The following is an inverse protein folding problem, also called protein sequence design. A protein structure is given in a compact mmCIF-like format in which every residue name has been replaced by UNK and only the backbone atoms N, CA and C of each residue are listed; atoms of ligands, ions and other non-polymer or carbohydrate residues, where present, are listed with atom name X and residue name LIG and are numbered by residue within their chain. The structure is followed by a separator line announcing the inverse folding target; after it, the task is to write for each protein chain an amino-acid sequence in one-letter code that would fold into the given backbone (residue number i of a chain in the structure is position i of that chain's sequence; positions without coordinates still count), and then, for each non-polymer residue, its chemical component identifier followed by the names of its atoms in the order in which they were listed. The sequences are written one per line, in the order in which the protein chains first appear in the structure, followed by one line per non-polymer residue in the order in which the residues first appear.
data_IF_878712983738
#
_entry.id   IF_878712983738
#
_cell.length_a   1.000
_cell.length_b   1.000
_cell.length_c   1.000
_cell.angle_alpha   90.00
_cell.angle_beta   90.00
_cell.angle_gamma   90.00
#
_symmetry.space_group_name_H-M   'P 1'
#
loop_
_entity.id
_entity.type
_entity.pdbx_description
1 polymer ?
#
# COMPACT_ATOMS: atom_id res chain seq x y z
N UNK A 1 -26.51 -9.56 -4.23
CA UNK A 1 -27.46 -9.92 -3.05
C UNK A 1 -27.77 -8.30 -3.30
N UNK A 2 -29.42 -7.70 -3.73
CA UNK A 2 -29.68 -6.37 -3.90
C UNK A 2 -29.09 -5.31 -2.89
N UNK A 3 -28.52 -4.40 -3.53
CA UNK A 3 -28.68 -2.77 -2.97
C UNK A 3 -30.10 -2.20 -3.27
N UNK A 4 -30.48 -1.93 -1.67
CA UNK A 4 -32.02 -1.39 -1.40
C UNK A 4 -31.74 0.01 -1.29
N UNK A 5 -31.81 1.09 -2.82
CA UNK A 5 -31.40 2.33 -2.81
C UNK A 5 -32.85 2.79 -1.70
N UNK A 6 -32.87 3.45 -0.86
CA UNK A 6 -33.40 4.52 -0.18
C UNK A 6 -33.76 5.42 -1.08
N UNK A 7 -34.72 5.19 -1.51
CA UNK A 7 -35.96 6.49 -2.03
C UNK A 7 -35.92 7.38 -0.70
N UNK A 8 -35.47 8.16 -1.07
CA UNK A 8 -36.06 9.89 0.01
C UNK A 8 -37.13 9.79 -0.89
N UNK A 9 -38.39 9.88 -0.46
CA UNK A 9 -39.50 10.63 -0.55
C UNK A 9 -39.87 11.80 -0.09
N UNK A 10 -39.78 12.89 -0.60
CA UNK A 10 -39.72 14.41 -0.44
C UNK A 10 -41.45 14.17 -0.92
N UNK A 11 -42.10 14.38 0.32
CA UNK A 11 -43.74 14.74 -0.08
C UNK A 11 -43.73 16.41 -0.45
N UNK A 12 -44.33 16.24 -1.52
CA UNK A 12 -44.19 17.45 -1.78
C UNK A 12 -45.68 17.73 -1.49
N UNK A 13 -46.07 18.99 -0.75
CA UNK A 13 -47.37 19.27 -0.33
C UNK A 13 -47.06 20.30 -1.83
N UNK A 14 -48.51 19.83 -2.77
CA UNK A 14 -49.68 20.22 -3.40
C UNK A 14 -50.51 21.21 -2.67
N UNK A 15 -50.29 22.57 -2.65
CA UNK A 15 -50.95 23.54 -2.46
C UNK A 15 -51.95 23.46 -3.56
N UNK A 16 -52.89 23.19 -4.02
CA UNK A 16 -54.21 23.12 -4.50
C UNK A 16 -54.27 24.96 -4.52
N UNK A 17 -53.46 25.31 -5.76
CA UNK A 17 -54.45 27.02 -5.86
C UNK A 17 -55.76 26.72 -6.82
N UNK A 18 -56.68 27.02 -6.02
CA UNK A 18 -58.09 27.04 -6.59
C UNK A 18 -58.30 27.90 -7.59
N UNK A 19 -57.98 27.00 -8.71
CA UNK A 19 -58.28 28.06 -10.26
C UNK A 19 -60.24 28.71 -10.08
N UNK A 20 -60.05 29.97 -9.85
CA UNK A 20 -61.75 30.73 -10.26
C UNK A 20 -62.08 30.07 -11.66
N UNK A 21 -62.37 29.60 -12.70
CA UNK A 21 -62.89 29.49 -13.93
C UNK A 21 -63.69 30.66 -14.09
N UNK A 22 -63.92 31.87 -14.32
CA UNK A 22 -64.50 32.41 -14.54
C UNK A 22 -64.36 32.76 -16.39
N UNK A 23 -65.32 32.55 -16.48
CA UNK A 23 -66.34 32.37 -18.05
C UNK A 23 -65.78 33.87 -19.02
N UNK A 24 -64.96 34.22 -19.65
CA UNK A 24 -64.86 35.44 -19.96
C UNK A 24 -64.17 34.86 -21.49
N UNK A 25 -64.82 35.02 -22.65
CA UNK A 25 -64.01 34.86 -23.86
C UNK A 25 -63.38 36.23 -24.47
N UNK A 26 -61.97 36.12 -23.76
CA UNK A 26 -61.18 36.77 -23.75
C UNK A 26 -60.73 37.36 -25.19
N UNK A 27 -60.32 38.50 -25.38
CA UNK A 27 -60.53 39.38 -26.79
C UNK A 27 -59.05 38.74 -27.01
N UNK A 28 -59.58 37.93 -28.75
CA UNK A 28 -58.42 36.94 -29.18
C UNK A 28 -56.84 37.92 -29.58
N UNK A 29 -56.83 39.19 -29.44
CA UNK A 29 -55.27 39.81 -29.69
C UNK A 29 -54.76 39.44 -28.33
N UNK A 30 -55.28 39.40 -27.03
CA UNK A 30 -54.68 39.27 -25.91
C UNK A 30 -54.16 38.20 -25.63
N UNK A 31 -55.14 36.50 -25.70
CA UNK A 31 -54.41 35.83 -25.94
C UNK A 31 -53.38 35.24 -27.19
N UNK A 32 -53.24 35.94 -28.65
CA UNK A 32 -52.06 35.62 -29.24
C UNK A 32 -51.22 36.60 -28.79
N UNK A 33 -51.41 37.59 -28.24
CA UNK A 33 -50.16 38.11 -27.74
C UNK A 33 -49.31 37.12 -26.61
N UNK A 34 -50.45 36.26 -25.69
CA UNK A 34 -49.65 35.56 -24.36
C UNK A 34 -49.04 34.16 -24.69
N UNK A 35 -49.68 33.60 -25.90
CA UNK A 35 -49.17 32.74 -26.52
C UNK A 35 -47.91 33.11 -27.42
N UNK A 36 -47.76 34.54 -27.85
CA UNK A 36 -46.25 34.55 -28.79
C UNK A 36 -45.24 34.87 -27.77
N UNK A 37 -45.85 35.44 -26.62
CA UNK A 37 -44.90 35.51 -25.10
C UNK A 37 -44.50 33.94 -24.78
N UNK A 38 -45.04 33.28 -24.70
CA UNK A 38 -45.14 31.80 -24.13
C UNK A 38 -43.68 31.02 -25.39
N UNK A 39 -44.17 31.07 -26.78
CA UNK A 39 -43.34 30.43 -27.67
C UNK A 39 -42.45 31.26 -27.80
N UNK A 40 -41.86 32.80 -27.38
CA UNK A 40 -40.46 33.17 -27.83
C UNK A 40 -39.76 32.57 -26.25
N UNK A 41 -40.66 32.31 -25.37
CA UNK A 41 -40.08 31.60 -23.94
C UNK A 41 -39.48 30.35 -24.25
N UNK A 42 -40.47 29.54 -24.66
CA UNK A 42 -39.87 28.48 -25.78
C UNK A 42 -38.85 27.96 -26.45
N UNK A 43 -39.06 29.27 -27.56
CA UNK A 43 -37.46 29.15 -28.47
C UNK A 43 -36.35 29.74 -27.44
N UNK A 44 -36.61 30.71 -26.86
CA UNK A 44 -35.49 30.74 -25.71
C UNK A 44 -34.36 29.81 -25.46
N UNK A 45 -35.74 28.98 -24.45
CA UNK A 45 -35.66 27.64 -23.57
C UNK A 45 -34.79 26.40 -24.43
N UNK A 46 -35.36 26.48 -25.76
CA UNK A 46 -34.44 25.28 -26.83
C UNK A 46 -33.64 25.29 -27.12
N UNK A 47 -33.40 27.15 -27.73
CA UNK A 47 -31.86 27.61 -28.10
C UNK A 47 -30.98 27.50 -26.83
N UNK A 48 -31.50 27.10 -25.47
CA UNK A 48 -30.38 27.44 -24.48
C UNK A 48 -30.22 26.09 -24.39
N UNK A 49 -30.75 25.12 -24.00
CA UNK A 49 -30.76 23.55 -24.62
C UNK A 49 -30.21 22.90 -25.38
N UNK A 50 -29.96 23.76 -27.08
CA UNK A 50 -29.24 23.37 -27.57
C UNK A 50 -27.81 24.05 -27.46
N UNK A 51 -27.37 24.93 -27.03
CA UNK A 51 -26.12 25.62 -26.85
C UNK A 51 -25.59 24.62 -25.50
N UNK A 52 -26.14 24.52 -24.77
CA UNK A 52 -25.76 23.77 -23.45
C UNK A 52 -25.13 22.55 -23.82
N UNK A 53 -26.30 21.39 -24.64
CA UNK A 53 -25.78 20.01 -25.38
C UNK A 53 -24.44 20.44 -26.15
N UNK A 54 -24.44 21.75 -27.10
CA UNK A 54 -23.15 21.60 -27.89
C UNK A 54 -22.10 22.43 -27.13
N UNK A 55 -21.94 22.45 -25.68
CA UNK A 55 -20.86 22.88 -24.96
C UNK A 55 -20.55 21.44 -24.21
N UNK A 56 -21.84 20.92 -23.81
CA UNK A 56 -21.34 19.24 -22.93
C UNK A 56 -20.76 18.59 -24.02
N UNK A 57 -21.15 18.54 -25.26
CA UNK A 57 -20.21 17.60 -26.44
C UNK A 57 -18.85 18.04 -27.12
N UNK A 58 -18.81 19.42 -27.03
CA UNK A 58 -17.48 19.68 -27.06
C UNK A 58 -16.35 19.43 -25.68
N UNK A 59 -17.01 19.66 -24.22
CA UNK A 59 -16.27 19.09 -23.57
C UNK A 59 -15.69 17.48 -23.53
N UNK A 60 -17.04 16.76 -23.54
CA UNK A 60 -16.83 15.71 -23.65
C UNK A 60 -16.00 14.89 -24.76
N UNK A 61 -15.91 15.49 -26.54
CA UNK A 61 -15.20 15.36 -26.94
C UNK A 61 -13.22 15.34 -26.90
N UNK A 62 -13.33 16.95 -26.10
CA UNK A 62 -11.91 17.46 -25.56
C UNK A 62 -11.38 16.70 -24.44
N UNK A 63 -12.35 15.92 -23.67
CA UNK A 63 -12.09 14.74 -22.98
C UNK A 63 -11.68 13.75 -23.20
N UNK A 64 -12.33 13.33 -24.42
CA UNK A 64 -11.68 11.98 -25.31
C UNK A 64 -10.67 11.96 -25.75
N UNK A 65 -10.12 13.22 -26.58
CA UNK A 65 -9.35 13.38 -27.58
C UNK A 65 -8.00 13.36 -26.03
N UNK A 66 -8.28 14.37 -25.18
CA UNK A 66 -6.97 14.25 -23.96
C UNK A 66 -6.93 12.93 -23.50
N UNK A 67 -7.66 11.78 -23.14
CA UNK A 67 -7.32 10.61 -22.46
C UNK A 67 -7.35 9.91 -24.00
N UNK A 68 -7.45 9.64 -24.86
CA UNK A 68 -6.51 9.05 -26.58
C UNK A 68 -5.22 9.19 -26.47
N UNK A 69 -4.61 10.62 -26.48
CA UNK A 69 -3.45 11.33 -26.51
C UNK A 69 -2.90 10.84 -25.11
N UNK A 70 -2.95 10.48 -23.62
CA UNK A 70 -2.68 9.66 -22.38
C UNK A 70 -2.69 8.49 -22.71
N UNK A 71 -3.83 8.12 -23.78
CA UNK A 71 -3.18 6.51 -23.78
C UNK A 71 -2.43 6.04 -24.42
N UNK A 72 -1.84 6.86 -25.91
CA UNK A 72 -0.99 6.81 -26.92
C UNK A 72 0.12 7.06 -26.25
N UNK A 73 0.70 7.87 -25.12
CA UNK A 73 1.53 8.46 -24.72
C UNK A 73 2.20 6.91 -23.87
N UNK A 74 0.83 6.18 -22.86
CA UNK A 74 1.49 5.32 -22.05
C UNK A 74 1.45 4.14 -22.84
N UNK A 75 0.87 3.89 -24.41
CA UNK A 75 1.72 2.64 -24.80
C UNK A 75 3.03 3.00 -25.84
N UNK A 76 3.41 4.15 -26.49
CA UNK A 76 4.63 4.41 -26.49
C UNK A 76 5.45 4.17 -25.84
N UNK A 77 5.32 4.71 -24.56
CA UNK A 77 6.10 4.31 -23.68
C UNK A 77 6.81 2.87 -22.77
N UNK A 78 5.35 2.27 -22.98
CA UNK A 78 5.28 0.70 -22.66
C UNK A 78 6.27 -0.19 -24.11
N UNK A 79 5.83 0.21 -25.24
CA UNK A 79 6.73 -0.09 -26.25
C UNK A 79 8.06 0.14 -26.02
N UNK A 80 8.28 1.45 -25.79
CA UNK A 80 9.63 1.98 -25.65
C UNK A 80 11.01 1.01 -24.44
N UNK A 81 10.14 0.64 -23.28
CA UNK A 81 10.49 0.20 -22.08
C UNK A 81 10.43 -1.39 -22.37
N UNK A 82 9.67 -1.53 -23.62
CA UNK A 82 9.79 -3.41 -23.77
C UNK A 82 10.72 -3.54 -24.46
N UNK A 83 11.41 -2.80 -25.76
CA UNK A 83 12.41 -3.20 -26.52
C UNK A 83 13.50 -2.42 -25.93
N UNK A 84 13.65 -1.58 -24.76
CA UNK A 84 14.70 -1.21 -24.01
C UNK A 84 15.28 -2.99 -23.33
N UNK A 85 13.99 -2.97 -22.55
CA UNK A 85 13.99 -4.37 -21.88
C UNK A 85 14.49 -5.46 -22.66
N UNK A 86 13.74 -6.09 -23.79
CA UNK A 86 14.35 -6.57 -24.61
C UNK A 86 15.83 -6.85 -25.45
N UNK A 87 16.41 -6.24 -25.09
CA UNK A 87 17.82 -5.11 -25.81
C UNK A 87 18.67 -5.58 -24.52
N UNK A 88 18.25 -5.52 -23.05
CA UNK A 88 19.24 -5.34 -22.07
C UNK A 88 19.08 -6.98 -21.88
N UNK A 89 17.87 -8.20 -21.96
CA UNK A 89 18.04 -9.25 -22.01
C UNK A 89 18.90 -10.06 -22.78
N UNK A 90 18.69 -9.84 -24.38
CA UNK A 90 19.69 -9.77 -24.99
C UNK A 90 20.75 -9.75 -25.01
N UNK A 91 21.26 -8.76 -24.08
CA UNK A 91 22.83 -8.44 -23.64
C UNK A 91 23.24 -9.35 -22.62
N UNK A 92 22.67 -9.30 -21.39
CA UNK A 92 22.79 -9.85 -20.39
C UNK A 92 22.41 -11.45 -20.71
N UNK A 93 21.82 -11.83 -21.41
CA UNK A 93 22.00 -13.73 -21.97
C UNK A 93 22.98 -13.60 -22.98
N UNK A 94 23.93 -13.03 -23.60
CA UNK A 94 25.12 -13.02 -24.65
C UNK A 94 26.17 -13.16 -22.95
N UNK A 95 26.26 -12.37 -22.51
CA UNK A 95 27.39 -12.40 -21.53
C UNK A 95 27.10 -13.22 -20.36
N UNK A 96 26.13 -13.95 -20.03
CA UNK A 96 25.42 -15.36 -19.07
C UNK A 96 25.73 -16.37 -20.20
N UNK A 97 25.64 -16.73 -21.16
CA UNK A 97 26.08 -17.37 -22.25
C UNK A 97 27.74 -17.39 -22.07
N UNK A 98 28.32 -16.49 -22.34
CA UNK A 98 29.89 -16.14 -22.73
C UNK A 98 30.75 -16.92 -21.03
N UNK A 99 29.91 -16.76 -19.94
CA UNK A 99 30.09 -16.68 -18.58
C UNK A 99 30.38 -18.28 -18.37
N UNK A 100 29.05 -19.06 -19.09
CA UNK A 100 28.87 -20.58 -18.94
C UNK A 100 29.61 -21.64 -19.88
N UNK A 101 29.70 -20.64 -21.07
CA UNK A 101 30.89 -21.55 -21.64
C UNK A 101 31.86 -21.19 -21.00
N UNK A 102 33.11 -20.16 -20.88
CA UNK A 102 33.79 -19.68 -20.45
C UNK A 102 34.48 -20.92 -19.08
N UNK A 103 33.17 -21.18 -18.06
CA UNK A 103 33.15 -21.51 -16.92
C UNK A 103 32.58 -23.46 -17.17
N UNK A 104 32.29 -23.73 -17.93
CA UNK A 104 32.32 -25.06 -19.01
C UNK A 104 33.90 -25.62 -19.31
N UNK A 105 34.46 -24.44 -20.09
CA UNK A 105 35.94 -24.54 -20.84
C UNK A 105 36.89 -24.84 -18.98
N UNK A 106 36.71 -24.08 -18.03
CA UNK A 106 37.53 -23.83 -17.30
C UNK A 106 37.16 -25.59 -16.39
N UNK A 107 35.78 -26.34 -16.27
CA UNK A 107 35.54 -27.15 -16.03
C UNK A 107 35.94 -28.46 -16.58
N UNK A 108 36.46 -28.42 -17.80
CA UNK A 108 36.79 -29.94 -18.68
C UNK A 108 37.97 -29.65 -18.76
N UNK A 109 38.97 -28.54 -18.31
CA UNK A 109 40.40 -27.71 -18.07
C UNK A 109 40.73 -28.59 -17.15
N UNK A 110 39.77 -28.15 -15.66
CA UNK A 110 40.04 -28.64 -14.72
C UNK A 110 40.33 -30.51 -14.47
N UNK A 111 38.85 -30.63 -15.44
CA UNK A 111 38.80 -32.37 -15.20
C UNK A 111 40.04 -32.95 -16.27
N UNK A 112 40.31 -32.43 -17.36
CA UNK A 112 41.65 -33.24 -18.08
C UNK A 112 43.10 -33.14 -16.88
N UNK A 113 43.03 -31.73 -16.69
CA UNK A 113 44.48 -31.81 -15.68
C UNK A 113 44.55 -32.72 -14.74
N UNK A 114 42.97 -32.85 -13.99
CA UNK A 114 43.02 -34.15 -12.70
C UNK A 114 43.01 -35.49 -13.06
N UNK A 115 42.62 -35.31 -14.62
CA UNK A 115 42.54 -37.03 -15.40
C UNK A 115 43.62 -37.27 -15.51
N UNK A 116 45.04 -36.29 -16.19
CA UNK A 116 46.39 -36.51 -16.46
C UNK A 116 47.06 -36.66 -14.68
N UNK A 117 46.64 -35.56 -13.67
CA UNK A 117 47.07 -35.89 -12.68
C UNK A 117 46.82 -37.49 -11.87
N UNK A 118 45.86 -38.00 -12.31
CA UNK A 118 45.23 -39.10 -11.73
C UNK A 118 45.69 -40.01 -12.35
N UNK A 119 45.58 -40.28 -14.25
CA UNK A 119 46.19 -41.25 -14.25
C UNK A 119 47.63 -41.22 -13.90
N UNK A 120 48.33 -39.84 -13.91
CA UNK A 120 49.88 -39.76 -13.29
C UNK A 120 50.29 -40.44 -12.15
N UNK A 121 49.20 -40.07 -11.21
CA UNK A 121 49.47 -40.99 -10.07
C UNK A 121 49.01 -42.29 -9.83
N UNK A 122 47.74 -42.15 -10.35
CA UNK A 122 47.54 -44.15 -10.97
C UNK A 122 48.80 -45.09 -11.56
N UNK A 123 49.49 -44.45 -12.43
CA UNK A 123 50.68 -45.33 -12.68
C UNK A 123 51.70 -45.08 -11.88
N UNK A 124 51.71 -44.01 -10.85
CA UNK A 124 52.74 -43.87 -9.95
C UNK A 124 52.10 -45.08 -8.52
N UNK A 125 50.73 -44.97 -7.73
CA UNK A 125 50.51 -45.55 -7.13
C UNK A 125 50.06 -47.15 -7.72
N UNK A 126 50.06 -47.70 -8.67
CA UNK A 126 50.21 -48.95 -9.38
C UNK A 126 51.86 -49.41 -9.16
N UNK A 127 52.78 -48.53 -9.33
CA UNK A 127 53.86 -48.97 -8.88
C UNK A 127 54.35 -48.74 -7.56
N UNK A 128 53.72 -48.17 -6.45
CA UNK A 128 53.72 -48.01 -4.84
C UNK A 128 52.99 -49.48 -4.11
N UNK A 129 51.83 -49.36 -5.25
CA UNK A 129 50.78 -50.72 -4.49
C UNK A 129 51.42 -51.70 -4.57
N UNK A 130 52.53 -52.23 -5.54
CA UNK A 130 53.11 -53.62 -5.32
C UNK A 130 54.37 -53.69 -4.25
N UNK A 131 54.56 -52.48 -3.47
CA UNK A 131 55.57 -52.31 -2.52
C UNK A 131 55.06 -51.99 -0.74
N UNK A 132 53.57 -51.40 -0.84
CA UNK A 132 53.14 -51.87 0.97
C UNK A 132 51.36 -51.48 0.69
N UNK A 133 50.57 -52.40 1.10
CA UNK A 133 49.69 -52.73 2.15
C UNK A 133 50.39 -52.11 3.38
N UNK A 134 49.53 -50.96 4.06
CA UNK A 134 49.40 -50.86 5.40
C UNK A 134 48.82 -49.36 5.93
N UNK A 135 48.02 -48.94 6.92
CA UNK A 135 47.72 -48.08 7.77
C UNK A 135 47.07 -46.99 7.16
N UNK A 136 45.79 -46.30 7.47
CA UNK A 136 45.71 -45.01 7.52
C UNK A 136 45.83 -44.35 9.33
N UNK A 137 45.49 -43.35 9.76
CA UNK A 137 43.78 -43.64 9.34
C UNK A 137 43.25 -41.69 9.50
N UNK A 138 42.01 -40.81 9.04
CA UNK A 138 41.05 -40.56 9.43
C UNK A 138 40.72 -39.49 10.38
N UNK A 139 39.72 -38.55 9.74
CA UNK A 139 39.11 -37.20 10.76
C UNK A 139 39.00 -35.84 10.33
N UNK A 140 38.79 -34.96 9.76
CA UNK A 140 38.32 -33.69 10.43
C UNK A 140 36.89 -33.21 10.49
N UNK A 141 36.68 -32.09 11.53
CA UNK A 141 35.23 -31.88 11.78
C UNK A 141 34.97 -30.85 10.94
N UNK A 142 33.24 -30.92 10.03
CA UNK A 142 32.82 -29.80 9.53
C UNK A 142 31.73 -29.23 10.72
N UNK A 143 32.15 -27.83 10.85
CA UNK A 143 31.54 -27.31 11.74
C UNK A 143 30.34 -26.27 10.43
N UNK A 144 28.75 -26.60 10.47
CA UNK A 144 28.06 -26.34 9.55
C UNK A 144 27.86 -24.58 9.89
N UNK A 145 27.77 -23.83 9.07
CA UNK A 145 27.56 -22.58 9.09
C UNK A 145 25.95 -22.46 9.63
N UNK A 146 25.37 -21.32 10.16
CA UNK A 146 23.84 -21.43 10.37
C UNK A 146 23.52 -20.13 9.18
N UNK A 147 24.21 -19.97 8.39
CA UNK A 147 24.01 -18.72 7.65
C UNK A 147 23.06 -18.85 6.27
N UNK A 148 22.95 -20.40 6.18
CA UNK A 148 22.20 -20.47 4.40
C UNK A 148 20.74 -20.34 3.76
N UNK A 149 20.25 -19.46 5.04
CA UNK A 149 18.41 -19.23 4.95
C UNK A 149 18.20 -18.40 4.80
N UNK A 150 18.74 -17.29 4.75
CA UNK A 150 18.31 -15.98 4.13
C UNK A 150 18.20 -16.10 2.52
N UNK A 151 17.17 -15.82 1.96
CA UNK A 151 17.01 -16.04 0.31
C UNK A 151 18.10 -14.35 0.08
N UNK A 152 18.15 -14.80 -1.00
CA UNK A 152 19.31 -12.86 -1.42
C UNK A 152 18.30 -12.14 -1.63
N UNK A 153 17.07 -11.67 -1.57
CA UNK A 153 15.79 -11.14 -1.18
C UNK A 153 15.79 -10.51 -0.12
N UNK A 154 16.14 -11.36 0.99
CA UNK A 154 15.69 -10.78 2.58
C UNK A 154 17.11 -10.21 2.74
N UNK A 155 18.44 -10.81 2.16
CA UNK A 155 19.73 -9.55 2.52
C UNK A 155 19.61 -8.51 1.65
N UNK A 156 19.28 -8.65 1.05
CA UNK A 156 19.31 -7.10 -0.12
C UNK A 156 18.29 -6.23 0.53
N UNK A 157 17.05 -6.28 1.58
CA UNK A 157 16.22 -6.01 2.15
C UNK A 157 16.83 -5.19 3.39
N UNK A 158 17.34 -6.18 3.95
CA UNK A 158 18.31 -5.71 5.45
C UNK A 158 19.88 -5.26 5.09
N UNK A 159 19.90 -4.50 3.89
CA UNK A 159 21.15 -3.81 3.29
C UNK A 159 21.05 -2.41 4.25
N UNK A 160 22.43 -1.87 4.96
CA UNK A 160 22.06 -0.80 5.80
C UNK A 160 21.92 0.46 5.22
N UNK A 161 21.75 1.74 5.26
CA UNK A 161 21.59 2.45 4.45
C UNK A 161 23.23 2.98 3.62
N UNK A 162 24.10 2.84 4.80
CA UNK A 162 25.62 2.95 4.48
C UNK A 162 26.08 1.99 3.15
N UNK A 163 25.31 0.89 3.26
CA UNK A 163 26.08 0.03 2.08
C UNK A 163 25.24 0.47 0.88
N UNK A 164 23.70 1.34 0.77
CA UNK A 164 23.35 1.75 -0.32
C UNK A 164 24.40 3.00 -1.04
N UNK A 165 24.49 3.68 -0.21
CA UNK A 165 25.42 4.81 0.09
C UNK A 165 26.49 4.46 -0.94
N UNK A 166 27.50 3.43 -0.34
CA UNK A 166 28.64 3.00 -1.00
C UNK A 166 28.20 2.22 -2.37
N UNK A 167 27.37 1.28 -2.37
CA UNK A 167 26.99 0.61 -3.61
C UNK A 167 26.43 2.13 -4.87
N UNK A 168 25.93 3.09 -4.41
CA UNK A 168 25.51 4.54 -5.18
C UNK A 168 26.91 4.87 -5.67
N UNK A 169 27.59 5.30 -5.08
CA UNK A 169 29.00 5.79 -4.79
C UNK A 169 29.94 4.67 -5.95
N UNK A 170 29.70 3.55 -5.90
CA UNK A 170 30.63 2.24 -7.04
C UNK A 170 29.95 3.45 -7.88
N UNK A 171 28.57 2.29 -8.25
CA UNK A 171 27.93 3.02 -9.16
C UNK A 171 28.04 4.06 -10.16
N UNK A 172 27.87 5.00 -9.35
CA UNK A 172 28.07 6.14 -9.94
C UNK A 172 30.08 6.35 -10.59
N UNK A 173 30.41 5.74 -10.03
CA UNK A 173 32.13 6.00 -10.21
C UNK A 173 32.32 5.40 -11.73
N UNK A 174 31.42 4.17 -11.87
CA UNK A 174 31.87 3.41 -12.80
C UNK A 174 30.86 3.91 -14.21
N UNK A 175 29.70 4.53 -13.94
CA UNK A 175 29.13 5.31 -14.64
C UNK A 175 29.79 7.05 -14.75
N UNK A 176 30.39 7.40 -14.70
CA UNK A 176 30.74 8.40 -14.90
C UNK A 176 32.70 8.31 -14.72
N UNK A 177 32.99 7.83 -16.49
CA UNK A 177 34.47 7.84 -16.66
C UNK A 177 35.06 9.14 -16.56
N UNK A 178 36.05 9.24 -16.24
CA UNK A 178 37.19 10.23 -15.65
C UNK A 178 37.09 10.76 -17.45
N UNK A 179 37.47 12.04 -17.49
CA UNK A 179 37.38 12.77 -18.37
C UNK A 179 39.07 12.92 -19.16
N UNK A 180 39.14 12.06 -19.74
CA UNK A 180 40.80 12.37 -20.22
C UNK A 180 40.78 13.25 -21.80
N UNK A 181 40.91 14.91 -21.60
CA UNK A 181 41.20 15.83 -22.38
C UNK A 181 42.58 15.70 -22.68
N UNK A 182 43.53 15.21 -21.79
CA UNK A 182 45.05 15.80 -22.20
C UNK A 182 45.32 14.82 -23.58
N UNK A 183 46.25 16.11 -24.15
CA UNK A 183 46.75 15.84 -25.46
C UNK A 183 45.45 15.12 -26.69
N UNK A 184 43.79 15.82 -26.69
CA UNK A 184 43.16 16.20 -27.87
C UNK A 184 43.71 17.33 -28.72
N UNK A 185 43.16 17.12 -29.88
CA UNK A 185 43.38 18.45 -30.97
C UNK A 185 41.90 19.46 -30.74
N UNK A 186 41.90 20.30 -31.07
CA UNK A 186 40.21 20.69 -30.93
C UNK A 186 39.59 20.17 -31.50
N UNK A 187 39.56 19.95 -32.63
CA UNK A 187 38.12 19.19 -33.51
C UNK A 187 37.73 18.19 -32.75
N UNK A 188 38.84 17.09 -31.58
CA UNK A 188 38.22 15.98 -31.18
C UNK A 188 37.96 16.37 -29.79
N UNK A 189 37.99 17.73 -29.14
CA UNK A 189 37.61 18.04 -28.49
C UNK A 189 36.43 18.99 -28.20
N UNK A 190 35.87 19.09 -29.74
CA UNK A 190 34.29 19.50 -30.11
C UNK A 190 33.44 18.32 -30.08
N UNK A 191 34.06 17.13 -30.68
CA UNK A 191 33.63 16.04 -30.95
C UNK A 191 32.71 15.13 -29.20
N UNK A 192 33.96 15.40 -28.83
CA UNK A 192 33.89 15.04 -27.01
C UNK A 192 32.81 15.80 -26.02
N UNK A 193 32.67 17.54 -26.34
CA UNK A 193 31.81 18.03 -26.33
C UNK A 193 30.25 18.02 -26.49
N UNK A 194 29.96 17.38 -27.89
CA UNK A 194 28.93 16.95 -28.19
C UNK A 194 28.18 15.77 -27.38
N UNK A 195 28.90 15.08 -27.57
CA UNK A 195 28.79 13.64 -27.34
C UNK A 195 28.64 13.37 -25.51
N UNK A 196 29.37 14.28 -24.99
CA UNK A 196 28.59 14.64 -23.45
C UNK A 196 27.75 14.97 -23.43
N UNK A 197 27.30 16.59 -24.27
CA UNK A 197 25.94 17.24 -24.42
C UNK A 197 24.80 16.03 -24.62
N UNK A 198 24.89 15.60 -25.79
CA UNK A 198 23.98 14.39 -26.10
C UNK A 198 23.38 13.49 -24.77
N UNK A 199 24.55 12.98 -24.30
CA UNK A 199 24.45 12.21 -22.86
C UNK A 199 23.64 13.03 -21.85
N UNK A 200 23.93 13.99 -21.58
CA UNK A 200 23.06 14.86 -20.74
C UNK A 200 22.04 14.90 -20.89
N UNK A 201 21.73 15.42 -21.97
CA UNK A 201 19.88 15.55 -22.87
C UNK A 201 19.21 14.55 -22.33
N UNK A 202 20.05 13.00 -22.65
CA UNK A 202 19.13 11.86 -22.70
C UNK A 202 19.08 11.55 -20.92
N UNK A 203 20.26 11.74 -20.36
CA UNK A 203 20.47 11.40 -18.89
C UNK A 203 19.28 12.65 -18.09
N UNK A 204 18.93 13.44 -18.50
CA UNK A 204 17.55 14.44 -18.12
C UNK A 204 16.80 14.28 -18.37
N UNK A 205 16.31 13.79 -19.42
CA UNK A 205 15.19 12.86 -20.09
C UNK A 205 14.18 11.87 -19.03
N UNK A 206 15.53 10.84 -18.91
CA UNK A 206 15.23 9.79 -18.57
C UNK A 206 14.74 10.19 -16.82
N UNK A 207 15.59 10.75 -15.84
CA UNK A 207 15.74 11.95 -14.71
C UNK A 207 14.16 12.16 -15.18
N UNK A 208 14.04 12.66 -15.55
CA UNK A 208 11.69 13.47 -15.64
C UNK A 208 11.42 12.32 -15.27
N UNK A 209 11.45 11.22 -16.25
CA UNK A 209 10.23 10.12 -16.14
C UNK A 209 10.46 9.78 -14.82
N UNK A 210 11.63 8.96 -14.57
CA UNK A 210 11.42 8.62 -13.11
C UNK A 210 10.63 9.71 -12.14
N UNK A 211 10.85 10.70 -12.16
CA UNK A 211 10.33 11.67 -10.99
C UNK A 211 9.06 11.68 -11.29
N UNK A 212 8.75 12.02 -12.19
CA UNK A 212 7.24 11.93 -12.46
C UNK A 212 6.69 9.98 -12.28
N UNK A 213 7.57 9.38 -12.22
CA UNK A 213 7.24 7.98 -12.09
C UNK A 213 7.10 7.84 -10.34
N UNK A 214 7.94 8.24 -9.85
CA UNK A 214 8.16 8.56 -8.63
C UNK A 214 6.79 9.08 -7.70
N UNK A 215 6.29 10.40 -8.59
CA UNK A 215 5.66 11.05 -7.62
C UNK A 215 3.90 10.13 -7.77
N UNK A 216 4.03 9.14 -9.20
CA UNK A 216 2.23 8.41 -9.12
C UNK A 216 2.71 7.83 -7.86
N UNK A 217 3.68 7.07 -7.68
CA UNK A 217 3.93 6.09 -6.74
C UNK A 217 3.65 6.56 -5.39
N UNK A 218 4.58 7.70 -5.12
CA UNK A 218 3.67 8.40 -3.83
C UNK A 218 2.30 8.63 -3.90
N UNK A 219 2.08 9.22 -4.80
CA UNK A 219 0.30 9.29 -5.00
C UNK A 219 -0.05 7.89 -4.59
N UNK A 220 -0.31 6.62 -5.41
CA UNK A 220 -1.05 5.54 -4.90
C UNK A 220 -0.81 4.97 -3.96
N UNK A 221 0.46 5.05 -2.69
CA UNK A 221 0.95 4.85 -1.45
C UNK A 221 0.02 5.60 -0.71
N UNK A 222 -0.32 6.63 -1.11
CA UNK A 222 -0.98 7.39 -0.09
C UNK A 222 -2.67 7.32 -0.41
N UNK A 223 -2.90 6.89 -1.53
CA UNK A 223 -4.04 6.40 -1.66
C UNK A 223 -4.52 5.18 -0.70
N UNK A 224 -3.09 4.10 -1.34
CA UNK A 224 -3.45 2.62 -0.69
C UNK A 224 -3.45 3.02 1.00
N UNK A 225 -2.68 3.83 1.65
CA UNK A 225 -2.40 4.27 3.11
C UNK A 225 -4.02 4.21 3.59
N UNK A 226 -5.06 5.34 2.97
CA UNK A 226 -6.15 6.35 3.26
C UNK A 226 -7.37 5.06 3.35
N UNK A 227 -6.96 3.89 2.22
CA UNK A 227 -8.06 2.89 1.87
C UNK A 227 -8.17 2.06 3.06
N UNK A 228 -6.41 1.64 3.66
CA UNK A 228 -6.13 0.87 4.50
C UNK A 228 -6.51 1.11 6.38
N UNK A 229 -6.72 2.68 6.13
CA UNK A 229 -7.22 3.87 7.37
C UNK A 229 -8.75 3.07 7.41
N UNK A 230 -9.31 3.20 5.86
CA UNK A 230 -10.90 3.44 5.86
C UNK A 230 -11.41 1.77 6.47
N UNK A 231 -10.33 1.05 6.09
CA UNK A 231 -11.06 -0.49 6.37
C UNK A 231 -10.28 -0.62 8.22
N UNK A 232 -9.69 -0.21 8.60
CA UNK A 232 -9.36 -0.14 9.88
C UNK A 232 -10.73 0.25 10.90
N UNK A 233 -10.97 1.39 10.45
CA UNK A 233 -12.24 2.03 10.54
C UNK A 233 -13.51 1.43 10.78
N UNK A 234 -13.83 1.06 9.83
CA UNK A 234 -15.03 0.18 9.98
C UNK A 234 -14.86 -1.44 10.23
N UNK A 235 -13.45 -1.88 10.49
CA UNK A 235 -13.24 -3.09 11.30
C UNK A 235 -13.38 -2.41 12.67
N UNK A 236 -12.71 -1.49 13.20
CA UNK A 236 -13.37 -1.16 14.58
C UNK A 236 -14.78 -0.35 15.25
N UNK A 237 -15.44 -0.04 14.22
CA UNK A 237 -16.77 0.40 14.14
C UNK A 237 -17.65 -1.20 14.17
N UNK A 238 -17.04 -2.03 13.05
CA UNK A 238 -17.44 -3.20 13.55
C UNK A 238 -17.86 -4.07 15.05
N UNK A 239 -16.51 -4.17 15.07
CA UNK A 239 -16.30 -4.46 16.66
C UNK A 239 -16.38 -3.41 18.22
N UNK A 240 -17.19 -2.57 18.03
CA UNK A 240 -18.41 -1.10 18.91
C UNK A 240 -16.86 -0.78 19.14
N UNK A 241 -15.73 -0.86 18.74
CA UNK A 241 -14.87 0.32 18.99
C UNK A 241 -14.66 1.86 18.66
N UNK A 242 -14.03 2.46 19.22
CA UNK A 242 -13.94 3.65 18.26
C UNK A 242 -13.48 3.61 17.09
N UNK A 243 -13.45 4.34 16.34
CA UNK A 243 -13.60 4.57 14.86
C UNK A 243 -11.84 4.55 14.78
N UNK A 244 -11.12 5.30 16.13
CA UNK A 244 -9.55 5.44 15.77
C UNK A 244 -8.61 4.42 16.29
N UNK A 245 -9.40 3.86 17.35
CA UNK A 245 -8.69 2.72 18.08
C UNK A 245 -7.75 2.02 17.49
N UNK A 246 -8.02 1.14 16.00
CA UNK A 246 -7.54 0.15 15.24
C UNK A 246 -6.27 1.18 14.80
N UNK A 247 -6.18 2.64 14.45
CA UNK A 247 -5.36 3.26 13.66
C UNK A 247 -3.95 3.62 14.69
N UNK A 248 -4.17 3.67 15.51
CA UNK A 248 -2.94 4.50 16.54
C UNK A 248 -1.87 3.32 16.83
N UNK A 249 -0.90 3.64 17.16
CA UNK A 249 0.52 2.96 17.36
C UNK A 249 0.46 1.53 18.02
N UNK A 250 -0.66 2.14 19.03
CA UNK A 250 -1.20 0.45 20.23
C UNK A 250 -2.10 0.04 19.71
N UNK A 251 -2.48 -1.69 19.71
CA UNK A 251 -3.32 -2.36 19.37
C UNK A 251 -4.65 -1.84 20.78
N UNK A 252 -5.66 -1.53 20.26
CA UNK A 252 -7.12 -1.21 21.15
C UNK A 252 -6.83 -1.73 22.40
N UNK A 253 -7.33 -1.44 23.53
CA UNK A 253 -7.37 -2.03 24.74
C UNK A 253 -8.60 -2.83 24.59
N UNK A 254 -9.07 -4.32 25.23
CA UNK A 254 -9.67 -5.06 24.76
C UNK A 254 -10.85 -4.53 25.96
N UNK A 255 -11.99 -3.98 25.12
CA UNK A 255 -13.28 -3.67 26.24
C UNK A 255 -13.90 -5.10 26.76
N UNK A 256 -14.27 -4.74 27.93
CA UNK A 256 -14.49 -5.86 29.36
C UNK A 256 -15.85 -5.83 29.48
N UNK A 257 -16.62 -4.81 28.92
CA UNK A 257 -17.72 -4.73 28.93
C UNK A 257 -18.47 -5.21 27.33
N UNK A 258 -19.70 -6.22 27.35
CA UNK A 258 -19.81 -6.61 26.12
C UNK A 258 -20.41 -5.58 25.58
N UNK A 259 -20.82 -5.54 23.83
CA UNK A 259 -21.65 -4.57 23.53
C UNK A 259 -23.22 -4.99 23.67
N UNK A 260 -23.82 -6.35 23.57
CA UNK A 260 -25.02 -6.74 24.55
C UNK A 260 -25.53 -5.83 25.66
N UNK A 261 -25.08 -5.52 26.23
CA UNK A 261 -24.84 -4.85 27.79
C UNK A 261 -25.74 -3.89 27.83
N UNK A 262 -27.01 -4.30 28.18
CA UNK A 262 -28.11 -3.41 28.77
C UNK A 262 -28.04 -1.55 29.43
N UNK A 263 -26.66 -2.08 30.67
CA UNK A 263 -25.90 -1.01 31.64
C UNK A 263 -24.77 -0.86 31.25
N UNK A 264 -23.98 0.17 30.63
CA UNK A 264 -22.59 -0.34 30.66
C UNK A 264 -21.98 -0.43 31.97
N UNK A 265 -21.15 -1.40 32.46
CA UNK A 265 -20.63 -1.12 33.62
C UNK A 265 -19.30 -0.46 33.37
N UNK A 266 -19.97 0.86 34.88
CA UNK A 266 -18.65 1.76 34.99
C UNK A 266 -17.52 1.44 35.12
N UNK A 267 -17.81 0.03 36.26
CA UNK A 267 -16.36 -0.35 37.31
C UNK A 267 -15.19 -0.56 36.80
N UNK A 268 -14.48 -0.10 36.89
CA UNK A 268 -12.50 -0.30 36.04
C UNK A 268 -12.53 -1.76 36.58
N UNK A 269 -11.67 -2.29 35.31
CA UNK A 269 -10.50 -3.37 35.05
C UNK A 269 -10.18 -4.19 36.47
N UNK A 270 -10.01 -3.20 37.41
CA UNK A 270 -8.99 -4.03 38.78
C UNK A 270 -10.46 -3.75 39.64
N UNK A 271 -11.40 -3.37 39.36
CA UNK A 271 -12.87 -3.48 40.12
C UNK A 271 -13.64 -4.56 39.97
N UNK A 272 -13.52 -4.79 38.57
CA UNK A 272 -14.24 -6.30 37.89
C UNK A 272 -13.40 -7.19 38.19
N UNK A 273 -11.81 -7.47 37.81
CA UNK A 273 -11.32 -8.97 38.70
C UNK A 273 -11.36 -9.03 39.81
N UNK A 274 -11.49 -7.99 40.47
CA UNK A 274 -11.59 -7.96 41.73
C UNK A 274 -13.33 -8.71 42.44
N UNK A 275 -14.18 -8.15 41.70
CA UNK A 275 -15.50 -8.78 42.11
C UNK A 275 -16.00 -10.24 41.45
N UNK A 276 -14.61 -10.70 40.57
CA UNK A 276 -14.63 -12.44 40.45
C UNK A 276 -13.55 -13.48 40.70
N UNK A 277 -12.63 -12.34 41.70
CA UNK A 277 -11.87 -13.27 42.48
C UNK A 277 -12.15 -13.29 44.27
N UNK A 278 -13.61 -13.15 44.17
CA UNK A 278 -14.32 -13.32 45.48
C UNK A 278 -14.73 -12.27 46.23
N UNK A 279 -13.80 -11.27 45.60
CA UNK A 279 -15.02 -9.57 46.18
C UNK A 279 -16.08 -9.47 46.17
N UNK A 280 -17.15 -10.25 45.51
CA UNK A 280 -17.91 -9.90 45.34
C UNK A 280 -19.23 -10.55 46.68
N UNK A 281 -18.43 -11.42 47.07
CA UNK A 281 -18.84 -12.49 48.59
C UNK A 281 -18.45 -11.13 49.87
N UNK A 282 -17.03 -10.95 49.44
CA UNK A 282 -16.31 -9.92 50.38
C UNK A 282 -17.74 -8.68 50.64
N UNK A 283 -17.61 -8.23 49.55
CA UNK A 283 -18.70 -6.88 49.16
C UNK A 283 -20.51 -7.33 49.90
N UNK A 284 -20.89 -8.08 49.68
CA UNK A 284 -22.19 -8.85 49.97
C UNK A 284 -22.31 -8.86 51.90
N UNK A 285 -20.65 -9.51 52.30
CA UNK A 285 -20.32 -9.75 53.09
C UNK A 285 -20.45 -8.29 54.45
N UNK A 286 -19.85 -7.27 53.82
CA UNK A 286 -19.18 -6.14 54.03
C UNK A 286 -20.93 -5.17 54.38
N UNK A 287 -21.51 -5.51 53.28
CA UNK A 287 -23.10 -4.79 53.09
C UNK A 287 -24.19 -5.64 54.45
N UNK A 288 -23.89 -6.76 54.35
CA UNK A 288 -24.82 -7.59 55.30
C UNK A 288 -23.85 -7.50 56.61
N UNK A 289 -22.92 -6.67 56.94
CA UNK A 289 -22.04 -6.45 58.45
C UNK A 289 -22.64 -5.27 58.50
N UNK A 290 -22.39 -3.99 57.48
CA UNK A 290 -23.03 -2.46 57.73
C UNK A 290 -24.72 -2.71 58.12
N UNK A 291 -25.45 -3.41 57.38
CA UNK A 291 -26.67 -3.30 57.84
C UNK A 291 -26.97 -4.36 59.21
N UNK A 292 -26.64 -5.15 59.31
CA UNK A 292 -26.53 -5.83 60.60
C UNK A 292 -25.97 -4.51 61.97
N UNK A 293 -25.07 -3.70 61.90
CA UNK A 293 -24.56 -3.13 62.99
C UNK A 293 -25.19 -1.84 62.77
N UNK A 294 -26.25 -1.55 61.59
CA UNK A 294 -27.28 -0.46 62.12
C UNK A 294 -28.37 -0.64 62.06
N UNK A 295 -28.66 -2.24 62.09
CA UNK A 295 -30.16 -2.57 63.06
C UNK A 295 -30.00 -3.13 64.52
N UNK A 296 -28.56 -3.44 64.67
CA UNK A 296 -28.24 -3.65 65.51
C UNK A 296 -27.88 -2.13 66.68
N UNK A 297 -27.67 -1.13 66.39
CA UNK A 297 -27.73 -0.28 66.81
C UNK A 297 -28.79 0.25 67.23
N UNK A 298 -29.60 0.61 65.87
CA UNK A 298 -31.48 0.93 66.34
C UNK A 298 -32.08 0.03 67.20
N UNK A 299 -31.05 -1.33 67.30
CA UNK A 299 -32.26 -2.05 68.85
C UNK A 299 -31.33 -2.02 70.22
N UNK A 300 -30.15 -1.33 69.96
CA UNK A 300 -29.57 -1.20 71.50
C UNK A 300 -29.51 0.39 72.01
N UNK A 301 -30.19 1.02 71.11
CA UNK A 301 -30.34 2.59 71.53
C UNK A 301 -32.47 2.55 71.61
N UNK A 302 -32.83 1.55 71.65
CA UNK A 302 -34.24 1.23 72.27
C UNK A 302 -34.30 1.48 73.87
N UNK A 303 -34.86 2.21 74.57
CA UNK A 303 -35.49 1.88 75.88
C UNK A 303 -35.92 1.06 76.43
N UNK A 304 -34.72 0.36 77.14
CA UNK A 304 -35.22 -1.25 78.02
C UNK A 304 -36.12 -0.91 78.78
N UNK A 305 -37.08 -1.74 78.53
CA UNK A 305 -38.13 -1.64 79.97
C UNK A 305 -38.21 -2.29 81.37
N UNK A 306 -37.95 -1.43 81.99
CA UNK A 306 -37.79 -1.52 83.08
C UNK A 306 -39.20 -2.49 83.57
N UNK A 307 -39.19 -3.98 83.70
CA UNK A 307 -39.22 -5.21 84.71
C UNK A 307 -39.71 -4.43 86.37
N UNK A 308 -40.96 -4.48 85.75
CA UNK A 308 -41.41 -3.82 87.45
C UNK A 308 -41.64 -4.99 88.32
N UNK A 309 -40.75 -5.67 89.23
CA UNK A 309 -40.76 -6.76 90.10
C UNK A 309 -42.19 -6.55 91.18
#
# INVERSE_FOLDING_TARGET
MSDEEEVYSEEEEEEEEEVVETEGAGDPEFIKRQDQKRSDLDEQLREYITEWRKQRAKEEEDLKKLKEKQAKRKVARADEERKMAERKKAEEERRVREIEEKKQRDIEEKRQRLEEAEKKRQAMMQALKDQNKNKGPNFTITKRDASSNLSAAQLERNKTKEQLEEEKKISLSIRIKPLVVDGLGVDKLREKAHELWECIVKLETEKYDLEERQKRQDYDLKELKERQKQQLRHKALKKGLDPEALTGKYPPKIQVASKYERRVDTRSYGDKKKLFEGGLEDLIKETNEKSWKEKFGQFDSRQKGKCLI
#
